data_IF_388681692494
#
_entry.id   IF_388681692494
#
_cell.length_a   1.000
_cell.length_b   1.000
_cell.length_c   1.000
_cell.angle_alpha   90.00
_cell.angle_beta   90.00
_cell.angle_gamma   90.00
#
_symmetry.space_group_name_H-M   'P 1'
#
loop_
_entity.id
_entity.type
_entity.pdbx_description
1 polymer ?
#
# COMPACT_ATOMS: atom_id res chain seq x y z
N UNK A 1 -62.26 38.17 20.59
CA UNK A 1 -62.77 37.49 21.63
C UNK A 1 -62.35 35.67 21.40
N UNK A 2 -61.88 35.11 22.60
CA UNK A 2 -61.31 33.70 22.92
C UNK A 2 -60.73 33.02 22.05
N UNK A 3 -59.08 32.55 22.36
CA UNK A 3 -59.16 31.59 23.22
C UNK A 3 -59.20 30.02 23.28
N UNK A 4 -57.76 29.61 23.48
CA UNK A 4 -57.22 28.15 23.77
C UNK A 4 -57.51 27.23 22.54
N UNK A 5 -56.54 25.81 21.92
CA UNK A 5 -55.14 25.79 22.79
C UNK A 5 -54.59 24.14 22.24
N UNK A 6 -53.65 24.18 21.72
CA UNK A 6 -52.26 22.76 21.77
C UNK A 6 -52.60 21.93 20.37
N UNK A 7 -51.72 21.25 19.81
CA UNK A 7 -50.63 20.67 20.17
C UNK A 7 -49.44 21.03 20.06
N UNK A 8 -48.48 21.26 20.68
CA UNK A 8 -46.69 21.06 20.44
C UNK A 8 -46.69 19.42 19.99
N UNK A 9 -45.66 20.09 18.43
CA UNK A 9 -44.92 18.27 17.74
C UNK A 9 -43.81 19.42 17.30
N UNK A 10 -42.64 19.15 18.50
CA UNK A 10 -41.29 19.95 18.31
C UNK A 10 -40.43 19.02 16.62
N UNK A 11 -40.52 20.01 15.64
CA UNK A 11 -39.61 19.69 15.00
C UNK A 11 -38.15 19.98 15.28
N UNK A 12 -36.97 18.78 15.76
CA UNK A 12 -35.90 19.04 15.84
C UNK A 12 -35.40 18.90 14.52
N UNK A 13 -34.87 19.99 13.69
CA UNK A 13 -34.24 20.14 12.50
C UNK A 13 -33.36 19.02 12.88
N UNK A 14 -33.13 18.09 12.33
CA UNK A 14 -31.45 17.25 12.09
C UNK A 14 -30.71 17.57 11.06
N UNK A 15 -29.89 18.73 10.94
CA UNK A 15 -28.82 18.37 10.21
C UNK A 15 -28.48 17.67 9.46
N UNK A 16 -28.53 17.48 8.38
CA UNK A 16 -28.31 16.42 7.54
C UNK A 16 -26.38 16.46 7.13
N UNK A 17 -25.57 15.34 7.96
CA UNK A 17 -24.59 15.02 7.86
C UNK A 17 -24.33 14.90 6.69
N UNK A 18 -23.31 15.80 5.75
CA UNK A 18 -23.01 16.33 4.52
C UNK A 18 -21.94 14.93 4.47
N UNK A 19 -21.74 13.55 4.20
CA UNK A 19 -20.75 12.30 4.16
C UNK A 19 -20.34 13.34 3.07
N UNK A 20 -19.15 13.45 2.93
CA UNK A 20 -18.14 13.46 1.95
C UNK A 20 -17.52 12.10 1.63
N UNK A 21 -18.53 11.51 0.55
CA UNK A 21 -18.20 10.66 0.02
C UNK A 21 -16.83 10.85 -1.02
N UNK A 22 -15.44 10.20 -0.01
CA UNK A 22 -14.22 10.35 -0.46
C UNK A 22 -14.52 9.99 -1.86
N UNK A 23 -14.24 10.10 -2.77
CA UNK A 23 -13.89 9.59 -4.14
C UNK A 23 -12.55 8.71 -4.21
N UNK A 24 -12.21 7.27 -3.89
CA UNK A 24 -11.24 6.61 -3.74
C UNK A 24 -10.83 6.07 -5.11
N UNK A 25 -9.69 6.92 -5.71
CA UNK A 25 -9.10 6.24 -7.45
C UNK A 25 -8.68 5.55 -6.31
N UNK A 26 -8.51 4.50 -7.53
CA UNK A 26 -7.80 3.12 -7.89
C UNK A 26 -6.99 2.80 -9.25
N UNK A 27 -5.73 2.90 -9.54
CA UNK A 27 -5.36 2.29 -10.19
C UNK A 27 -3.91 2.95 -10.17
N UNK A 28 -3.49 1.76 -9.24
CA UNK A 28 -1.71 1.58 -9.10
C UNK A 28 -1.58 0.80 -8.75
N UNK A 29 -1.64 -0.28 -9.28
CA UNK A 29 -1.72 -1.94 -9.68
C UNK A 29 -0.55 -2.15 -10.01
N UNK A 30 0.26 -1.83 -11.18
CA UNK A 30 1.70 -2.35 -11.19
C UNK A 30 2.55 -1.30 -10.53
N UNK A 31 2.41 -0.27 -9.91
CA UNK A 31 3.38 0.07 -8.96
C UNK A 31 3.53 -0.94 -7.75
N UNK A 32 2.12 -1.08 -6.78
CA UNK A 32 1.74 -1.94 -5.89
C UNK A 32 2.47 -3.51 -5.73
N UNK A 33 2.87 -3.60 -7.12
CA UNK A 33 3.12 -5.47 -7.96
C UNK A 33 4.85 -5.13 -7.67
N UNK A 34 5.28 -3.81 -8.06
CA UNK A 34 6.53 -3.73 -8.56
C UNK A 34 7.22 -3.34 -7.10
N UNK A 35 6.12 -2.70 -5.82
CA UNK A 35 6.81 -2.75 -4.34
C UNK A 35 6.98 -4.23 -4.07
N UNK A 36 6.20 -4.47 -4.03
CA UNK A 36 5.89 -5.95 -3.46
C UNK A 36 7.34 -6.96 -3.49
N UNK A 37 7.34 -6.88 -5.18
CA UNK A 37 8.59 -7.67 -5.68
C UNK A 37 9.78 -7.19 -5.53
N UNK A 38 9.87 -5.62 -5.09
CA UNK A 38 11.57 -5.21 -4.48
C UNK A 38 11.30 -5.51 -3.32
N UNK A 39 10.19 -5.58 -2.11
CA UNK A 39 10.22 -6.02 -0.65
C UNK A 39 10.68 -7.71 -1.16
N UNK A 40 9.90 -8.13 -2.01
CA UNK A 40 10.81 -10.07 -1.82
C UNK A 40 12.60 -9.83 -2.68
N UNK A 41 12.48 -9.30 -3.30
CA UNK A 41 13.66 -8.83 -3.35
C UNK A 41 14.74 -8.17 -2.26
N UNK A 42 14.58 -7.77 -1.68
CA UNK A 42 15.45 -6.97 -0.26
C UNK A 42 15.46 -7.82 0.63
N UNK A 43 15.09 -8.60 0.76
CA UNK A 43 14.49 -10.07 1.51
C UNK A 43 15.93 -10.65 1.75
N UNK A 44 16.85 -10.80 2.72
CA UNK A 44 18.08 -12.12 2.95
C UNK A 44 17.44 -13.09 2.34
N UNK A 45 18.78 -13.74 1.69
CA UNK A 45 18.59 -14.89 1.48
C UNK A 45 18.05 -15.91 2.29
N UNK A 46 17.25 -16.73 1.95
CA UNK A 46 16.72 -17.68 3.14
C UNK A 46 15.15 -18.35 2.41
N UNK A 47 14.39 -19.14 3.17
CA UNK A 47 13.23 -20.00 2.80
C UNK A 47 12.43 -18.83 2.37
N UNK A 48 12.10 -17.76 3.27
CA UNK A 48 10.90 -16.72 2.76
C UNK A 48 10.88 -16.27 0.90
N UNK A 49 12.30 -15.82 1.15
CA UNK A 49 12.83 -15.38 -0.57
C UNK A 49 12.87 -16.24 -1.47
N UNK A 50 13.01 -17.67 -1.13
CA UNK A 50 13.11 -18.70 -2.12
C UNK A 50 11.81 -19.14 -2.39
N UNK A 51 10.91 -19.25 -1.02
CA UNK A 51 9.11 -19.65 -1.64
C UNK A 51 8.68 -18.27 -2.47
N UNK A 52 8.80 -17.35 -1.93
CA UNK A 52 8.21 -15.60 -2.91
C UNK A 52 8.92 -15.75 -3.82
N UNK A 53 9.91 -16.19 -4.29
CA UNK A 53 10.44 -16.42 -5.65
C UNK A 53 9.95 -17.33 -6.88
N UNK A 54 9.99 -18.43 -5.92
CA UNK A 54 9.21 -19.78 -6.19
C UNK A 54 7.43 -19.40 -6.85
N UNK A 55 7.02 -18.40 -6.09
CA UNK A 55 5.55 -18.42 -6.12
C UNK A 55 5.07 -16.89 -6.89
N UNK A 56 6.27 -15.91 -7.30
CA UNK A 56 6.24 -15.00 -7.69
C UNK A 56 5.42 -14.47 -8.48
N UNK A 57 4.51 -15.40 -9.52
CA UNK A 57 3.00 -14.73 -9.85
C UNK A 57 2.16 -14.57 -9.03
N UNK A 58 1.97 -15.14 -8.29
CA UNK A 58 1.26 -15.55 -6.92
C UNK A 58 1.30 -13.88 -6.03
N UNK A 59 2.64 -13.99 -6.04
CA UNK A 59 2.96 -12.45 -4.98
C UNK A 59 2.31 -11.53 -6.03
N UNK A 60 2.93 -11.14 -6.97
CA UNK A 60 2.14 -10.29 -7.64
C UNK A 60 0.76 -9.97 -8.08
N UNK A 61 0.40 -11.35 -8.46
CA UNK A 61 -1.85 -11.39 -8.53
C UNK A 61 -2.17 -10.54 -7.04
N UNK A 62 -1.70 -11.44 -5.65
CA UNK A 62 -2.27 -10.86 -4.49
C UNK A 62 -1.65 -9.22 -4.21
N UNK A 63 -0.72 -8.40 -5.07
CA UNK A 63 -0.39 -6.94 -4.40
C UNK A 63 -1.14 -6.31 -5.66
N UNK A 64 -1.82 -6.87 -6.48
CA UNK A 64 -3.32 -6.33 -7.56
C UNK A 64 -4.20 -6.20 -6.92
N UNK A 65 -4.97 -7.80 -6.20
CA UNK A 65 -6.30 -8.34 -5.93
C UNK A 65 -7.12 -6.56 -5.37
N UNK A 66 -6.88 -6.51 -4.47
CA UNK A 66 -7.38 -5.38 -4.16
C UNK A 66 -8.00 -4.27 -4.69
N UNK A 67 -7.12 -3.48 -5.67
CA UNK A 67 -7.65 -2.37 -6.90
C UNK A 67 -8.83 -3.16 -7.71
N UNK A 68 -8.73 -4.22 -8.36
CA UNK A 68 -9.37 -4.78 -8.72
C UNK A 68 -11.02 -4.60 -8.82
N UNK A 69 -11.47 -4.89 -7.42
CA UNK A 69 -12.46 -4.45 -7.15
C UNK A 69 -13.38 -3.22 -7.02
N UNK A 70 -12.42 -1.95 -7.35
CA UNK A 70 -12.56 -0.56 -7.12
C UNK A 70 -13.19 -0.68 -8.45
N UNK A 71 -12.58 -1.26 -9.75
CA UNK A 71 -13.24 -1.17 -11.08
C UNK A 71 -14.39 -2.13 -11.42
N UNK A 72 -14.76 -3.31 -10.64
CA UNK A 72 -15.80 -3.91 -11.13
C UNK A 72 -17.06 -3.83 -9.85
N UNK A 73 -16.38 -2.77 -9.00
CA UNK A 73 -17.88 -1.67 -7.44
C UNK A 73 -18.20 -1.03 -8.90
N UNK A 74 -18.08 -0.22 -10.04
CA UNK A 74 -18.46 0.72 -10.92
C UNK A 74 -19.65 0.12 -11.38
N UNK A 75 -19.96 -1.53 -11.42
CA UNK A 75 -20.62 -2.66 -11.95
C UNK A 75 -21.60 -2.82 -11.36
N UNK A 76 -21.14 -3.11 -10.25
CA UNK A 76 -21.24 -4.71 -9.07
C UNK A 76 -20.90 -3.77 -7.69
N UNK A 77 -22.08 -3.11 -6.97
CA UNK A 77 -21.53 -2.20 -6.07
C UNK A 77 -20.79 -2.80 -5.14
N UNK A 78 -21.40 -4.65 -4.36
CA UNK A 78 -20.87 -5.14 -3.35
C UNK A 78 -19.00 -5.28 -3.87
N UNK A 79 -18.76 -5.26 -4.41
CA UNK A 79 -17.25 -5.70 -5.40
C UNK A 79 -16.56 -4.65 -4.65
N UNK A 80 -17.03 -3.18 -4.10
CA UNK A 80 -16.21 -2.12 -3.59
C UNK A 80 -16.14 -2.11 -2.06
N UNK A 81 -16.92 -3.31 -1.24
CA UNK A 81 -16.64 -3.37 -0.27
C UNK A 81 -15.52 -4.39 0.11
N UNK A 82 -15.74 -5.67 -0.80
CA UNK A 82 -14.66 -6.44 -1.35
C UNK A 82 -12.81 -5.86 -1.42
N UNK A 83 -12.57 -4.71 -2.74
CA UNK A 83 -11.88 -3.88 -2.53
C UNK A 83 -11.30 -3.00 -0.94
N UNK A 84 -12.14 -2.66 -0.33
CA UNK A 84 -11.91 -1.70 0.17
C UNK A 84 -11.53 -2.82 1.61
N UNK A 85 -12.07 -4.07 1.59
CA UNK A 85 -11.64 -4.61 3.01
C UNK A 85 -10.13 -5.39 2.89
N UNK A 86 -9.59 -6.12 1.74
CA UNK A 86 -8.18 -6.51 1.46
C UNK A 86 -7.37 -5.31 1.17
N UNK A 87 -7.87 -4.14 1.20
CA UNK A 87 -6.28 -2.68 1.71
C UNK A 87 -6.28 -2.49 3.52
N UNK A 88 -6.83 -3.21 3.87
CA UNK A 88 -6.53 -2.95 5.35
C UNK A 88 -5.63 -4.36 6.15
N UNK A 89 -4.91 -4.20 7.14
CA UNK A 89 -3.84 -4.89 7.47
C UNK A 89 -4.71 -6.03 8.63
N UNK A 90 -6.37 -5.69 8.66
CA UNK A 90 -7.07 -7.30 9.54
C UNK A 90 -7.61 -7.92 8.16
N UNK A 91 -7.72 -7.72 7.09
CA UNK A 91 -7.83 -9.40 5.90
C UNK A 91 -6.48 -9.76 5.61
N UNK A 92 -5.33 -9.04 6.30
CA UNK A 92 -3.93 -10.12 6.56
C UNK A 92 -4.24 -10.88 7.69
N UNK A 93 -4.24 -10.00 8.75
CA UNK A 93 -4.34 -10.93 9.74
C UNK A 93 -5.88 -12.15 9.94
N UNK A 94 -6.97 -12.14 8.90
CA UNK A 94 -7.78 -13.20 8.36
C UNK A 94 -6.96 -13.77 8.32
N UNK A 95 -6.38 -13.56 6.99
CA UNK A 95 -5.65 -14.42 6.20
C UNK A 95 -4.64 -15.48 6.36
N UNK A 96 -3.80 -14.87 7.37
CA UNK A 96 -3.20 -15.43 8.29
C UNK A 96 -3.94 -16.44 9.35
N UNK A 97 -4.82 -15.84 10.10
CA UNK A 97 -5.61 -17.21 10.68
C UNK A 97 -6.17 -18.16 9.63
N UNK A 98 -6.35 -17.91 8.19
CA UNK A 98 -7.73 -18.74 7.58
C UNK A 98 -6.02 -19.86 7.30
N UNK A 99 -4.43 -19.34 6.77
CA UNK A 99 -3.61 -20.26 6.84
C UNK A 99 -2.98 -21.29 8.21
N UNK A 100 -3.30 -20.80 9.22
CA UNK A 100 -2.81 -21.30 10.34
C UNK A 100 -4.03 -22.83 11.11
N UNK A 101 -5.59 -22.07 10.82
CA UNK A 101 -6.32 -22.93 11.37
C UNK A 101 -7.17 -23.72 10.22
N UNK A 102 -7.56 -22.89 9.35
CA UNK A 102 -8.46 -23.31 8.57
C UNK A 102 -8.48 -24.23 7.39
N UNK A 103 -7.20 -23.72 6.55
CA UNK A 103 -7.03 -24.05 5.66
C UNK A 103 -6.73 -25.70 5.55
N UNK A 104 -7.35 -26.69 5.39
CA UNK A 104 -7.44 -28.10 5.55
C UNK A 104 -6.71 -28.40 7.22
N UNK A 105 -7.23 -27.50 8.17
CA UNK A 105 -6.83 -27.66 9.75
C UNK A 105 -5.02 -27.54 9.96
N UNK A 106 -5.05 -26.20 9.12
CA UNK A 106 -3.75 -25.48 9.01
C UNK A 106 -2.61 -26.30 8.49
N UNK A 107 -2.69 -26.59 7.48
CA UNK A 107 -1.83 -27.71 6.63
C UNK A 107 -0.92 -26.09 6.42
N UNK A 108 -1.07 -25.09 5.41
CA UNK A 108 -0.28 -24.85 4.79
C UNK A 108 0.81 -23.80 5.69
N UNK A 109 0.42 -23.65 7.20
CA UNK A 109 1.52 -23.07 8.20
C UNK A 109 2.29 -24.38 8.78
N UNK A 110 1.90 -25.83 8.39
CA UNK A 110 2.35 -27.07 8.96
C UNK A 110 3.49 -26.57 7.60
N UNK A 111 3.29 -26.83 6.85
CA UNK A 111 3.93 -26.79 5.93
C UNK A 111 5.12 -26.07 5.83
N UNK A 112 4.78 -24.46 5.56
CA UNK A 112 5.72 -23.26 5.74
C UNK A 112 6.38 -23.85 6.98
N UNK A 113 6.59 -24.22 8.25
CA UNK A 113 7.59 -24.48 9.13
C UNK A 113 8.23 -25.90 9.00
N UNK A 114 7.82 -26.79 8.42
CA UNK A 114 8.97 -27.95 7.69
C UNK A 114 9.32 -27.46 6.69
N UNK A 115 8.85 -27.26 6.20
CA UNK A 115 10.42 -25.80 4.74
C UNK A 115 11.50 -25.07 5.69
N UNK A 116 10.53 -24.50 6.26
CA UNK A 116 11.56 -23.20 7.02
C UNK A 116 12.84 -24.26 7.75
N UNK A 117 12.12 -25.49 8.82
CA UNK A 117 13.38 -26.45 9.16
C UNK A 117 14.19 -27.22 8.23
N UNK A 118 13.52 -27.43 7.37
CA UNK A 118 14.81 -28.19 6.73
C UNK A 118 16.01 -27.34 5.91
N UNK A 119 15.07 -26.33 5.35
CA UNK A 119 16.27 -25.05 4.81
C UNK A 119 17.22 -24.91 6.26
N UNK A 120 17.12 -24.90 7.12
CA UNK A 120 18.32 -25.09 7.86
C UNK A 120 19.06 -25.98 8.44
N UNK A 121 18.29 -26.87 7.97
CA UNK A 121 19.28 -28.46 7.90
C UNK A 121 20.28 -28.64 6.83
N UNK A 122 19.55 -28.47 6.00
CA UNK A 122 20.27 -28.97 4.33
C UNK A 122 21.20 -27.85 3.87
N UNK A 123 22.71 -28.57 2.97
CA UNK A 123 23.77 -27.39 2.64
C UNK A 123 23.59 -26.73 2.15
N UNK A 124 24.20 -25.49 2.83
CA UNK A 124 24.07 -24.18 1.48
C UNK A 124 24.50 -24.69 0.40
N UNK A 125 24.53 -25.93 -0.69
CA UNK A 125 24.92 -25.68 -1.59
C UNK A 125 23.70 -26.90 -2.14
N UNK A 126 23.08 -26.94 -1.46
CA UNK A 126 21.71 -28.26 -1.86
C UNK A 126 20.83 -27.02 -2.63
N UNK A 127 20.65 -27.70 -3.84
CA UNK A 127 19.70 -27.09 -4.55
C UNK A 127 17.86 -26.91 -3.59
N UNK A 128 17.78 -25.33 -3.44
CA UNK A 128 16.43 -25.45 -3.30
C UNK A 128 15.73 -26.40 -3.44
N UNK A 129 14.30 -26.85 -2.92
CA UNK A 129 13.73 -27.68 -2.74
C UNK A 129 12.58 -27.23 -3.12
N UNK A 130 12.10 -26.81 -4.05
CA UNK A 130 10.79 -26.05 -3.95
C UNK A 130 9.43 -26.81 -3.78
N UNK A 131 9.91 -28.28 -3.59
CA UNK A 131 9.02 -29.09 -3.00
C UNK A 131 8.69 -29.79 -1.79
N UNK A 132 9.47 -28.83 -1.01
CA UNK A 132 9.40 -28.99 0.65
C UNK A 132 7.54 -28.42 1.16
N UNK A 133 7.45 -27.87 -0.02
CA UNK A 133 5.89 -26.84 0.31
C UNK A 133 4.81 -27.43 -1.09
N UNK A 134 3.90 -27.86 -0.92
CA UNK A 134 2.54 -28.14 -1.85
C UNK A 134 2.52 -26.66 -2.79
N UNK A 135 2.62 -26.85 -3.68
CA UNK A 135 1.73 -25.83 -4.58
C UNK A 135 0.77 -25.35 -4.43
N UNK A 136 -0.04 -25.41 -3.90
CA UNK A 136 -1.43 -24.66 -3.49
C UNK A 136 -1.23 -23.94 -2.48
N UNK A 137 -0.19 -24.41 -1.08
CA UNK A 137 0.19 -23.70 0.60
C UNK A 137 1.16 -22.37 -0.77
N UNK A 138 1.86 -23.05 -1.05
CA UNK A 138 2.89 -21.82 -1.87
C UNK A 138 2.57 -20.60 -1.95
N UNK A 139 1.38 -20.60 -3.28
CA UNK A 139 0.66 -19.76 -4.00
C UNK A 139 -0.22 -18.86 -2.73
N UNK A 140 -1.01 -19.52 -2.41
CA UNK A 140 -1.70 -19.23 -1.35
C UNK A 140 -0.93 -17.59 0.19
N UNK A 141 0.35 -18.49 0.65
CA UNK A 141 1.13 -17.35 0.80
C UNK A 141 1.66 -16.38 0.58
N UNK A 142 2.26 -16.71 -0.76
CA UNK A 142 2.75 -15.76 -1.58
C UNK A 142 1.70 -14.55 -1.78
N UNK A 143 0.52 -15.07 -2.26
CA UNK A 143 -0.68 -13.97 -2.36
C UNK A 143 -1.11 -13.60 -1.30
N UNK A 144 -0.99 -14.45 -0.13
CA UNK A 144 -1.41 -13.39 1.47
C UNK A 144 -0.42 -11.82 1.52
N UNK A 145 1.26 -12.37 1.07
CA UNK A 145 1.99 -11.67 1.10
C UNK A 145 1.67 -10.65 0.34
N UNK A 146 1.87 -10.43 -0.64
CA UNK A 146 1.17 -9.81 -2.37
C UNK A 146 0.58 -8.68 -1.08
N UNK A 147 -0.71 -8.93 -0.99
CA UNK A 147 -1.72 -8.28 -0.78
C UNK A 147 -1.39 -8.04 0.59
N UNK A 148 -0.86 -8.09 1.58
CA UNK A 148 -0.18 -7.55 2.28
C UNK A 148 0.63 -6.06 2.22
N UNK A 149 1.71 -6.61 1.09
CA UNK A 149 2.28 -5.69 0.59
C UNK A 149 2.15 -4.49 0.15
N UNK A 150 0.17 -4.76 -1.05
CA UNK A 150 -0.30 -3.90 -1.44
C UNK A 150 -1.14 -2.40 -0.32
N UNK A 151 -1.51 -3.14 1.18
CA UNK A 151 -1.96 -2.47 1.74
C UNK A 151 -0.97 -1.44 2.69
N UNK A 152 0.24 -2.01 3.21
CA UNK A 152 1.05 -1.08 3.41
C UNK A 152 1.59 -0.20 2.19
N UNK A 153 1.80 -0.22 1.15
CA UNK A 153 2.42 0.06 0.46
C UNK A 153 1.52 1.65 -0.48
N UNK A 154 -0.19 1.07 -0.54
CA UNK A 154 -0.91 2.10 -0.62
C UNK A 154 -0.92 2.96 0.61
N UNK A 155 -0.96 2.97 1.75
CA UNK A 155 -0.89 3.82 3.00
C UNK A 155 0.63 4.93 2.79
N UNK A 156 1.47 4.17 2.51
CA UNK A 156 2.86 4.50 2.54
C UNK A 156 3.00 5.46 0.81
N UNK A 157 2.49 5.18 -0.10
CA UNK A 157 2.78 6.00 -1.19
C UNK A 157 1.66 7.39 -1.17
N UNK A 158 -0.06 7.07 -0.69
CA UNK A 158 -0.18 8.51 -0.39
C UNK A 158 -0.37 9.40 0.79
N UNK A 159 0.63 8.71 1.84
CA UNK A 159 1.30 9.51 2.72
C UNK A 159 2.53 10.12 2.66
N UNK A 160 3.58 9.63 2.08
CA UNK A 160 4.74 9.97 0.97
C UNK A 160 5.09 10.19 -0.28
N UNK A 161 4.70 9.64 -1.29
CA UNK A 161 5.10 10.20 -2.65
C UNK A 161 4.11 10.50 -3.20
N UNK A 162 2.70 10.30 -2.92
CA UNK A 162 1.72 10.98 -4.18
C UNK A 162 1.03 12.55 -3.62
N UNK A 163 1.45 12.91 -2.18
CA UNK A 163 1.56 14.38 -1.79
C UNK A 163 2.93 15.28 -2.41
N UNK A 164 4.04 14.48 -2.50
CA UNK A 164 5.20 15.65 -3.07
C UNK A 164 4.75 15.63 -4.64
N UNK A 165 4.32 14.70 -5.12
CA UNK A 165 3.77 15.01 -6.79
C UNK A 165 2.75 16.04 -6.47
N UNK A 166 1.87 16.69 -6.06
CA UNK A 166 0.19 17.30 -5.72
C UNK A 166 1.08 18.55 -5.43
N UNK A 167 2.17 18.46 -4.32
CA UNK A 167 2.96 20.04 -3.67
C UNK A 167 3.38 20.53 -5.07
N UNK A 168 4.16 19.70 -6.12
CA UNK A 168 4.30 20.33 -7.03
C UNK A 168 3.57 20.66 -8.22
N UNK A 169 2.28 20.44 -8.08
CA UNK A 169 0.82 20.74 -9.07
C UNK A 169 1.00 19.72 -10.36
N UNK A 170 1.59 18.86 -10.56
CA UNK A 170 1.71 17.45 -11.22
C UNK A 170 0.70 17.19 -11.30
N UNK A 171 0.28 16.87 -12.34
CA UNK A 171 -1.35 16.26 -12.71
C UNK A 171 -1.06 15.41 -14.09
N UNK A 172 -1.85 14.19 -14.42
CA UNK A 172 -2.09 13.27 -14.96
C UNK A 172 -2.74 13.83 -16.30
N UNK A 173 -3.82 15.00 -16.15
CA UNK A 173 -4.19 15.55 -16.35
C UNK A 173 -4.15 16.88 -17.30
N UNK A 174 -4.42 17.21 -18.94
CA UNK A 174 -4.14 18.28 -19.42
C UNK A 174 -4.54 19.68 -19.34
N UNK A 175 -4.01 20.55 -18.91
CA UNK A 175 -3.88 22.08 -19.13
C UNK A 175 -5.85 23.13 -18.13
N UNK A 176 -5.05 24.03 -17.73
CA UNK A 176 -4.94 25.65 -18.33
C UNK A 176 -3.90 26.03 -17.99
N UNK A 177 -3.26 25.68 -18.91
CA UNK A 177 -1.89 27.04 -19.39
C UNK A 177 -2.08 27.31 -20.78
N UNK A 178 -3.14 28.47 -20.59
CA UNK A 178 -2.85 29.98 -21.88
C UNK A 178 -3.21 29.32 -23.23
N UNK A 179 -4.29 28.66 -23.40
CA UNK A 179 -4.79 30.25 -24.75
C UNK A 179 -4.23 29.95 -25.66
N UNK A 180 -3.46 29.15 -26.36
CA UNK A 180 -2.11 29.14 -27.46
C UNK A 180 -2.46 27.75 -28.13
N UNK A 181 -2.94 27.84 -29.24
CA UNK A 181 -2.80 26.37 -30.17
C UNK A 181 -1.28 26.07 -30.25
N UNK A 182 -1.13 24.87 -29.81
CA UNK A 182 0.51 24.32 -29.64
C UNK A 182 0.27 22.73 -29.78
N UNK A 183 0.32 22.47 -31.22
CA UNK A 183 0.86 21.38 -32.08
C UNK A 183 0.59 20.07 -31.50
N UNK A 184 0.52 19.45 -30.34
CA UNK A 184 0.27 18.17 -29.98
C UNK A 184 -0.87 17.56 -30.09
N UNK A 185 -1.48 17.10 -30.72
CA UNK A 185 -2.69 16.21 -30.99
C UNK A 185 -2.48 15.11 -30.26
N UNK A 186 -3.58 15.23 -28.99
CA UNK A 186 -3.22 14.42 -27.33
C UNK A 186 -3.66 12.65 -28.27
N UNK A 187 -2.65 12.17 -28.06
CA UNK A 187 -2.89 10.50 -28.08
C UNK A 187 -3.60 10.38 -27.17
N UNK A 188 -4.85 9.61 -27.80
CA UNK A 188 -6.15 9.18 -26.85
C UNK A 188 -5.96 7.70 -26.38
N UNK A 189 -6.14 7.14 -25.40
CA UNK A 189 -5.87 6.14 -25.44
C UNK A 189 -6.83 4.28 -26.30
N UNK A 190 -7.70 5.45 -26.68
CA UNK A 190 -8.75 4.81 -27.87
C UNK A 190 -7.49 4.74 -29.42
N UNK A 191 -6.74 5.84 -29.74
CA UNK A 191 -6.47 5.01 -30.47
C UNK A 191 -5.44 4.12 -31.13
N UNK A 192 -4.80 3.85 -29.53
CA UNK A 192 -3.75 2.65 -29.82
C UNK A 192 -4.02 1.48 -29.03
N UNK A 193 -5.53 1.24 -28.54
CA UNK A 193 -6.07 0.44 -27.85
C UNK A 193 -7.15 -0.67 -29.01
N UNK A 194 -7.95 0.39 -29.56
CA UNK A 194 -8.32 -0.10 -30.51
C UNK A 194 -8.09 -1.21 -31.54
N UNK A 195 -7.18 -0.89 -32.02
CA UNK A 195 -6.52 -1.96 -33.03
C UNK A 195 -5.78 -3.29 -32.01
N UNK A 196 -5.99 -3.43 -30.91
CA UNK A 196 -5.34 -4.29 -30.21
C UNK A 196 -6.21 -5.40 -29.20
N UNK A 197 -7.45 -4.64 -28.62
CA UNK A 197 -8.55 -5.25 -28.16
C UNK A 197 -9.80 -5.31 -29.20
N UNK A 198 -9.79 -4.38 -29.73
CA UNK A 198 -11.33 -4.39 -30.44
C UNK A 198 -12.04 -3.25 -30.53
N UNK A 199 -12.92 -2.53 -30.89
CA UNK A 199 -13.97 -1.76 -30.15
C UNK A 199 -14.54 -1.92 -29.54
N UNK A 200 -15.32 -3.70 -29.53
CA UNK A 200 -15.90 -3.22 -28.13
C UNK A 200 -15.33 -3.85 -27.26
N UNK A 201 -13.76 -4.41 -26.83
CA UNK A 201 -12.70 -4.63 -26.15
C UNK A 201 -12.71 -2.87 -25.33
N UNK A 202 -12.37 -2.15 -26.27
CA UNK A 202 -12.42 -0.83 -25.62
C UNK A 202 -13.34 0.04 -25.49
N UNK A 203 -14.47 -0.61 -25.68
CA UNK A 203 -15.92 0.04 -25.44
C UNK A 203 -16.55 -0.39 -23.77
N UNK A 204 -15.89 -1.96 -23.67
CA UNK A 204 -15.95 -2.66 -22.39
C UNK A 204 -14.85 -1.84 -21.08
N UNK A 205 -13.70 -1.60 -21.80
CA UNK A 205 -13.06 -0.89 -20.61
C UNK A 205 -13.21 0.90 -20.89
N UNK A 206 -13.73 1.39 -21.76
CA UNK A 206 -13.89 2.43 -21.79
C UNK A 206 -15.40 2.39 -20.57
N UNK A 207 -16.37 1.38 -20.38
CA UNK A 207 -16.86 1.60 -19.52
C UNK A 207 -17.08 1.45 -18.16
N UNK A 208 -16.18 0.79 -18.18
CA UNK A 208 -15.60 -0.07 -16.86
C UNK A 208 -14.69 0.92 -16.40
N UNK A 209 -14.04 1.81 -17.08
CA UNK A 209 -13.06 2.72 -16.20
C UNK A 209 -13.98 3.74 -17.15
N UNK A 210 -14.39 4.34 -17.26
CA UNK A 210 -15.17 5.72 -17.65
C UNK A 210 -16.03 6.38 -16.34
N UNK A 211 -15.94 5.71 -15.26
CA UNK A 211 -16.50 5.74 -13.96
C UNK A 211 -15.33 6.00 -13.23
N UNK A 212 -14.19 5.23 -13.07
CA UNK A 212 -12.79 4.90 -11.97
C UNK A 212 -11.60 5.48 -12.87
N UNK A 213 -11.19 7.19 -13.14
CA UNK A 213 -11.35 8.25 -13.90
C UNK A 213 -9.32 7.87 -14.44
N UNK A 214 -9.11 7.30 -15.61
CA UNK A 214 -7.84 6.94 -15.85
C UNK A 214 -6.69 7.49 -15.50
N UNK A 215 -6.56 8.59 -14.83
CA UNK A 215 -6.25 9.67 -14.46
C UNK A 215 -5.60 9.74 -12.73
N UNK A 216 -5.08 8.78 -12.23
CA UNK A 216 -4.42 9.23 -10.67
C UNK A 216 -3.37 9.08 -10.94
N UNK A 217 -2.29 9.73 -10.08
CA UNK A 217 -1.21 10.15 -10.05
C UNK A 217 -0.83 8.36 -9.78
N UNK A 218 -1.04 7.46 -9.25
CA UNK A 218 -1.09 6.08 -9.39
C UNK A 218 -0.74 5.60 -10.64
N UNK A 219 -1.65 5.56 -12.19
CA UNK A 219 -1.78 5.11 -12.94
C UNK A 219 -0.40 5.75 -14.02
N UNK A 220 0.10 6.97 -13.45
CA UNK A 220 1.41 7.83 -14.15
C UNK A 220 2.49 6.77 -13.76
N UNK A 221 2.53 6.51 -12.58
CA UNK A 221 3.42 5.54 -12.01
C UNK A 221 3.57 4.36 -12.36
N UNK A 222 2.49 3.41 -12.99
CA UNK A 222 2.36 2.45 -13.30
C UNK A 222 2.96 2.12 -14.47
N UNK A 223 1.96 3.55 -15.42
CA UNK A 223 3.29 3.58 -16.91
C UNK A 223 5.28 3.47 -16.79
N UNK A 224 5.43 4.42 -15.78
CA UNK A 224 6.78 4.48 -15.76
C UNK A 224 7.20 2.98 -15.38
N UNK A 225 6.76 2.16 -14.24
CA UNK A 225 6.95 0.83 -13.59
C UNK A 225 6.78 0.13 -15.15
N UNK A 226 5.87 0.09 -15.68
CA UNK A 226 5.66 -0.84 -16.95
C UNK A 226 7.28 -0.73 -17.71
N UNK A 227 7.34 0.89 -18.19
CA UNK A 227 7.55 1.46 -19.73
C UNK A 227 9.34 1.01 -18.86
N UNK A 228 9.48 1.49 -18.30
CA UNK A 228 11.03 1.63 -17.71
C UNK A 228 11.72 0.46 -16.67
N UNK A 229 10.90 -0.08 -16.00
CA UNK A 229 10.96 -0.65 -15.39
C UNK A 229 11.01 -2.71 -15.29
N UNK A 230 10.38 -3.05 -16.34
CA UNK A 230 10.44 -4.35 -16.83
C UNK A 230 10.12 -5.36 -16.22
N UNK A 231 8.82 -4.95 -14.92
CA UNK A 231 8.33 -5.79 -14.17
C UNK A 231 7.77 -7.01 -14.57
N UNK A 232 7.07 -6.46 -16.02
CA UNK A 232 6.42 -7.80 -16.89
C UNK A 232 6.65 -8.58 -17.59
N UNK A 233 8.24 -8.23 -17.75
CA UNK A 233 8.92 -9.30 -18.39
C UNK A 233 8.88 -10.88 -18.47
N UNK A 234 8.90 -10.86 -16.93
CA UNK A 234 8.77 -12.91 -16.79
C UNK A 234 7.98 -13.16 -16.05
N UNK A 235 6.29 -12.60 -16.36
CA UNK A 235 5.27 -12.36 -16.21
C UNK A 235 4.51 -12.32 -17.18
N UNK A 236 4.24 -12.93 -18.21
CA UNK A 236 3.18 -12.65 -19.32
C UNK A 236 1.98 -12.42 -18.83
N UNK A 237 1.48 -12.89 -18.03
CA UNK A 237 0.41 -13.58 -17.17
C UNK A 237 0.01 -13.08 -16.00
N UNK A 238 -1.19 -12.48 -15.10
CA UNK A 238 -1.73 -12.64 -14.23
C UNK A 238 -1.87 -14.08 -13.54
N UNK A 239 -1.78 -14.75 -12.58
CA UNK A 239 -1.90 -15.57 -11.97
C UNK A 239 -3.52 -15.68 -11.24
N UNK A 240 -4.20 -16.59 -11.61
CA UNK A 240 -5.80 -16.64 -11.02
C UNK A 240 -5.60 -16.59 -9.69
N UNK A 241 -6.65 -15.62 -9.09
CA UNK A 241 -6.73 -15.63 -7.32
C UNK A 241 -6.99 -16.76 -7.33
N UNK A 242 -6.96 -17.25 -6.07
CA UNK A 242 -7.30 -18.48 -4.81
C UNK A 242 -8.73 -18.54 -4.70
N UNK A 243 -9.50 -18.37 -5.55
CA UNK A 243 -11.12 -17.54 -5.29
C UNK A 243 -11.98 -17.98 -4.20
N UNK A 244 -12.39 -19.23 -4.09
CA UNK A 244 -12.42 -20.13 -2.94
C UNK A 244 -11.93 -20.14 -1.66
N UNK A 245 -10.68 -19.87 -1.56
CA UNK A 245 -9.94 -19.95 -0.20
C UNK A 245 -10.33 -18.14 0.00
N UNK A 246 -10.01 -17.04 -0.93
CA UNK A 246 -10.24 -16.01 -0.63
C UNK A 246 -11.31 -15.50 0.27
N UNK A 247 -12.69 -16.34 -0.64
CA UNK A 247 -14.06 -15.93 -0.06
C UNK A 247 -14.37 -16.43 1.67
N UNK A 248 -13.21 -17.81 2.04
CA UNK A 248 -13.35 -17.57 3.43
C UNK A 248 -12.45 -16.82 4.16
N UNK A 249 -11.55 -16.12 3.08
CA UNK A 249 -10.74 -15.31 4.17
C UNK A 249 -11.62 -14.02 4.60
N UNK A 250 -12.27 -13.91 3.73
CA UNK A 250 -13.41 -12.35 3.68
C UNK A 250 -14.17 -12.92 4.81
N UNK A 251 -14.78 -13.85 4.70
CA UNK A 251 -15.68 -14.09 5.92
C UNK A 251 -15.46 -13.54 7.46
N UNK A 252 -14.20 -13.90 7.58
CA UNK A 252 -13.35 -13.89 8.69
C UNK A 252 -13.24 -12.33 8.89
N UNK A 253 -13.46 -11.20 8.06
CA UNK A 253 -12.88 -10.01 7.83
C UNK A 253 -14.34 -9.16 8.24
N UNK A 254 -13.79 -7.82 8.55
CA UNK A 254 -15.11 -6.70 8.88
C UNK A 254 -15.65 -5.98 8.07
N UNK A 255 -15.25 -6.06 6.57
CA UNK A 255 -16.00 -5.40 6.15
C UNK A 255 -17.11 -5.80 5.48
N UNK A 256 -17.48 -7.51 5.09
CA UNK A 256 -18.06 -8.30 4.43
C UNK A 256 -18.81 -8.79 3.84
N UNK A 257 -18.22 -9.96 5.07
CA UNK A 257 -18.65 -10.97 6.03
C UNK A 257 -19.08 -12.11 4.99
N UNK A 258 -20.50 -12.30 4.51
CA UNK A 258 -20.94 -13.54 3.69
C UNK A 258 -21.69 -12.94 2.24
N UNK A 259 -21.27 -11.64 2.35
CA UNK A 259 -21.30 -10.92 0.80
C UNK A 259 -20.41 -11.14 -0.37
N UNK A 260 -19.39 -11.78 -0.18
CA UNK A 260 -18.66 -11.81 -0.77
C UNK A 260 -18.37 -13.28 -1.67
N UNK A 261 -18.71 -13.45 -3.02
CA UNK A 261 -18.53 -14.73 -3.55
C UNK A 261 -17.10 -14.93 -4.39
N UNK A 262 -17.31 -16.27 -4.94
CA UNK A 262 -16.36 -16.09 -6.03
C UNK A 262 -16.36 -15.61 -7.17
N UNK A 263 -17.52 -15.09 -7.91
CA UNK A 263 -17.63 -14.35 -8.74
C UNK A 263 -17.41 -13.14 -8.47
N UNK A 264 -17.25 -12.36 -7.18
CA UNK A 264 -17.10 -10.73 -7.00
C UNK A 264 -15.34 -10.65 -7.25
N UNK A 265 -14.92 -12.22 -6.51
CA UNK A 265 -13.28 -12.09 -6.51
C UNK A 265 -12.83 -12.37 -8.26
N UNK A 266 -13.78 -12.99 -8.99
CA UNK A 266 -13.22 -13.34 -10.31
C UNK A 266 -13.43 -12.13 -11.44
N UNK A 267 -14.58 -11.54 -11.08
CA UNK A 267 -14.69 -10.08 -11.79
C UNK A 267 -13.90 -9.32 -11.03
N UNK A 268 -13.26 -8.71 -10.14
CA UNK A 268 -12.60 -7.71 -9.37
C UNK A 268 -11.39 -8.56 -10.50
N UNK A 269 -10.59 -10.08 -10.02
CA UNK A 269 -9.04 -9.71 -11.22
C UNK A 269 -8.78 -9.59 -12.59
N UNK A 270 -10.68 -10.54 -13.10
CA UNK A 270 -10.47 -10.44 -14.59
C UNK A 270 -10.80 -8.34 -14.92
N UNK A 271 -11.10 -7.72 -14.23
CA UNK A 271 -11.00 -6.30 -14.46
C UNK A 271 -9.60 -5.53 -13.99
N UNK A 272 -8.77 -6.55 -13.09
CA UNK A 272 -7.28 -5.92 -13.10
C UNK A 272 -6.67 -6.25 -13.96
N UNK A 273 -6.59 -7.59 -14.63
CA UNK A 273 -5.69 -7.95 -15.59
C UNK A 273 -6.12 -7.49 -16.50
N UNK A 274 -7.30 -7.15 -17.42
CA UNK A 274 -7.67 -6.16 -18.30
C UNK A 274 -7.47 -5.15 -18.15
N UNK A 275 -6.95 -4.34 -17.21
CA UNK A 275 -6.29 -2.76 -16.92
C UNK A 275 -4.81 -3.10 -17.13
N UNK A 276 -4.10 -4.13 -16.14
CA UNK A 276 -2.67 -3.77 -16.42
C UNK A 276 -2.61 -4.02 -17.81
N UNK A 277 -3.29 -5.46 -18.57
CA UNK A 277 -2.92 -5.70 -20.12
C UNK A 277 -3.09 -4.68 -21.10
N UNK A 278 -3.78 -3.60 -20.65
CA UNK A 278 -4.02 -2.37 -21.27
C UNK A 278 -2.86 -0.59 -21.40
N UNK A 279 -2.19 -1.09 -20.19
CA UNK A 279 -1.57 -0.20 -19.45
C UNK A 279 0.32 -0.96 -20.41
N UNK A 280 0.02 -1.84 -20.57
CA UNK A 280 1.53 -2.74 -20.65
C UNK A 280 1.58 -2.71 -22.28
N UNK A 281 0.17 -2.21 -23.03
CA UNK A 281 -0.02 -1.67 -24.32
C UNK A 281 0.21 -0.54 -24.84
N UNK A 282 0.21 0.39 -23.64
CA UNK A 282 -0.21 1.68 -24.11
C UNK A 282 1.07 2.63 -23.42
N UNK A 283 2.06 1.81 -22.31
CA UNK A 283 3.29 2.53 -21.18
C UNK A 283 3.85 2.66 -22.83
N UNK A 284 4.24 2.48 -23.85
CA UNK A 284 5.35 3.12 -24.33
C UNK A 284 4.95 4.50 -25.25
N UNK A 285 3.91 4.47 -25.50
CA UNK A 285 3.22 6.14 -25.99
C UNK A 285 3.40 6.79 -24.99
N UNK A 286 2.67 5.84 -23.52
CA UNK A 286 2.06 7.30 -22.68
C UNK A 286 2.98 8.02 -21.58
N UNK A 287 4.38 6.69 -21.56
CA UNK A 287 5.56 7.36 -20.69
C UNK A 287 5.89 8.81 -21.31
N UNK A 288 5.72 9.00 -22.52
CA UNK A 288 6.68 10.06 -22.80
C UNK A 288 5.60 11.29 -22.49
N UNK A 289 4.39 11.64 -22.50
CA UNK A 289 3.34 12.43 -21.99
C UNK A 289 3.74 12.54 -20.39
N UNK A 290 4.11 11.70 -19.62
CA UNK A 290 4.00 11.51 -18.31
C UNK A 290 5.30 11.96 -18.40
N UNK A 291 6.50 11.90 -18.83
CA UNK A 291 8.47 12.64 -18.63
C UNK A 291 7.82 13.82 -18.81
N UNK A 292 6.80 14.67 -19.65
CA UNK A 292 6.81 16.03 -20.12
C UNK A 292 5.71 16.77 -18.42
N UNK A 293 4.89 15.93 -18.60
CA UNK A 293 3.77 16.94 -17.94
C UNK A 293 3.88 16.38 -16.12
N UNK A 294 4.73 15.13 -15.85
CA UNK A 294 4.50 14.58 -14.44
C UNK A 294 6.26 14.54 -14.16
N UNK A 295 6.92 15.21 -14.26
CA UNK A 295 8.47 15.16 -14.34
C UNK A 295 9.24 14.94 -13.17
N UNK A 296 8.94 15.45 -11.89
CA UNK A 296 9.27 14.81 -11.07
C UNK A 296 8.73 13.61 -10.07
N UNK A 297 7.41 13.37 -10.33
CA UNK A 297 6.88 11.87 -10.35
C UNK A 297 7.82 10.87 -11.14
N UNK A 298 8.32 11.63 -12.55
CA UNK A 298 8.66 10.44 -13.39
C UNK A 298 10.42 10.32 -12.48
N UNK A 299 10.96 11.46 -12.50
CA UNK A 299 12.42 11.16 -11.79
C UNK A 299 12.54 10.34 -10.80
N UNK A 300 11.48 10.64 -9.88
CA UNK A 300 11.51 10.37 -8.23
C UNK A 300 10.43 8.70 -8.20
N UNK A 301 9.25 8.28 -8.94
CA UNK A 301 8.96 7.15 -9.17
C UNK A 301 9.75 5.82 -8.25
N UNK A 302 11.01 5.98 -8.99
CA UNK A 302 11.71 4.25 -8.20
C UNK A 302 12.37 4.80 -6.67
N UNK A 303 13.45 5.77 -6.46
CA UNK A 303 13.95 5.85 -5.65
C UNK A 303 13.54 7.11 -4.40
N UNK A 304 12.59 7.76 -4.86
CA UNK A 304 11.93 9.18 -3.87
C UNK A 304 11.19 8.59 -2.78
N UNK A 305 11.08 9.14 -2.07
CA UNK A 305 10.09 8.97 -0.94
C UNK A 305 8.84 8.36 -1.38
N UNK A 306 8.34 7.36 -0.02
CA UNK A 306 7.39 6.25 -0.42
C UNK A 306 7.11 5.84 -2.08
N UNK A 307 8.29 5.73 -2.98
CA UNK A 307 8.78 4.93 -4.25
C UNK A 307 8.60 3.73 -4.36
N UNK A 308 9.54 2.97 -5.06
CA UNK A 308 9.16 1.60 -4.99
C UNK A 308 10.58 1.13 -4.24
N UNK A 309 11.87 1.72 -4.27
CA UNK A 309 12.86 1.43 -3.32
C UNK A 309 12.49 1.38 -2.19
N UNK A 310 11.76 2.79 -1.68
CA UNK A 310 11.74 3.18 -0.27
C UNK A 310 10.34 2.51 0.74
N UNK A 311 9.19 2.15 -0.40
CA UNK A 311 8.16 1.14 -0.48
C UNK A 311 8.79 -0.45 0.31
N UNK A 312 9.37 -0.76 -1.09
CA UNK A 312 9.68 -1.78 -0.69
C UNK A 312 10.65 -2.16 0.67
N UNK A 313 11.39 -1.75 0.95
CA UNK A 313 12.25 -1.66 1.94
C UNK A 313 11.09 -2.11 3.32
N UNK A 314 10.24 -1.82 3.27
CA UNK A 314 8.94 -1.27 3.99
C UNK A 314 8.49 -2.84 4.55
N UNK A 315 8.19 -3.07 2.93
CA UNK A 315 7.44 -4.52 2.25
C UNK A 315 8.51 -5.81 3.14
N UNK A 316 9.83 -5.56 2.88
CA UNK A 316 10.88 -6.27 3.37
C UNK A 316 10.70 -6.71 4.96
N UNK A 317 10.97 -5.83 5.77
CA UNK A 317 10.60 -5.67 7.24
C UNK A 317 8.98 -6.33 7.61
N UNK A 318 8.20 -5.97 6.78
CA UNK A 318 6.88 -6.15 7.21
C UNK A 318 7.19 -7.88 6.86
N UNK A 319 6.93 -8.58 5.90
CA UNK A 319 7.24 -9.70 5.45
C UNK A 319 7.88 -10.71 5.87
N UNK A 320 9.14 -10.00 6.70
CA UNK A 320 10.22 -10.68 7.98
C UNK A 320 9.12 -11.25 8.87
N UNK A 321 8.44 -10.63 9.66
CA UNK A 321 7.17 -10.30 10.57
C UNK A 321 5.96 -11.40 10.24
N UNK A 322 5.53 -11.15 9.30
CA UNK A 322 4.20 -12.33 8.91
C UNK A 322 4.96 -13.30 8.49
N UNK A 323 5.97 -13.77 7.79
CA UNK A 323 6.56 -15.20 8.27
C UNK A 323 6.87 -16.16 9.61
N UNK A 324 7.38 -14.87 10.48
CA UNK A 324 7.46 -15.43 11.80
C UNK A 324 6.39 -15.85 12.89
N UNK A 325 5.69 -14.76 11.84
CA UNK A 325 3.67 -15.23 12.62
C UNK A 325 2.94 -16.91 11.63
N UNK A 326 3.22 -16.84 10.81
CA UNK A 326 3.25 -17.80 10.26
C UNK A 326 3.42 -19.42 10.42
N UNK A 327 5.10 -19.48 10.95
CA UNK A 327 6.00 -20.89 11.14
C UNK A 327 6.06 -20.54 12.70
N UNK A 328 5.43 -19.84 13.13
CA UNK A 328 5.38 -20.30 14.67
C UNK A 328 4.16 -21.56 15.27
N UNK A 329 4.47 -22.42 16.06
CA UNK A 329 3.25 -22.97 16.98
C UNK A 329 3.06 -22.76 18.40
N UNK A 330 1.69 -22.87 18.44
CA UNK A 330 0.95 -22.54 19.50
C UNK A 330 0.26 -21.78 19.55
N UNK A 331 -0.97 -21.48 19.87
CA UNK A 331 -2.02 -20.80 21.10
C UNK A 331 -1.99 -19.34 21.68
N UNK A 332 -0.91 -19.45 21.89
CA UNK A 332 -0.23 -17.78 23.05
C UNK A 332 0.15 -16.72 21.94
N UNK A 333 -0.24 -16.31 21.28
CA UNK A 333 0.42 -15.74 19.70
C UNK A 333 0.48 -14.08 19.75
N UNK A 334 1.99 -14.23 20.89
CA UNK A 334 2.30 -12.87 21.21
C UNK A 334 3.51 -12.29 20.81
N UNK A 335 3.05 -11.97 19.54
CA UNK A 335 3.97 -11.67 18.32
C UNK A 335 3.96 -10.30 18.54
N UNK A 336 4.68 -9.48 19.33
CA UNK A 336 5.16 -7.83 19.43
C UNK A 336 5.18 -7.40 18.14
N UNK A 337 4.13 -5.92 17.79
CA UNK A 337 4.78 -5.59 16.59
C UNK A 337 5.93 -5.20 16.33
N UNK A 338 6.54 -5.18 15.20
CA UNK A 338 7.67 -3.94 15.35
C UNK A 338 7.38 -3.35 14.17
N UNK A 339 8.26 -1.94 13.96
CA UNK A 339 8.71 -1.15 13.14
C UNK A 339 9.64 -2.05 11.98
N UNK A 340 8.50 -1.85 10.57
CA UNK A 340 8.69 -2.28 9.12
C UNK A 340 9.65 -1.23 8.41
N UNK A 341 9.69 0.33 8.84
CA UNK A 341 10.40 0.89 8.18
C UNK A 341 10.16 2.84 8.63
N UNK A 342 10.96 3.32 8.72
CA UNK A 342 11.18 4.49 8.94
C UNK A 342 11.41 5.76 7.47
N UNK A 343 10.54 7.49 7.56
CA UNK A 343 11.02 8.06 6.81
C UNK A 343 11.27 8.96 7.65
N UNK A 344 12.43 10.02 7.75
CA UNK A 344 13.42 9.42 6.96
C UNK A 344 14.36 8.37 7.11
N UNK A 345 14.76 7.87 6.27
CA UNK A 345 15.60 6.94 6.92
C UNK A 345 16.50 7.15 7.34
N UNK A 346 17.05 5.92 8.60
CA UNK A 346 18.04 6.36 9.41
C UNK A 346 19.25 6.46 9.31
N UNK A 347 20.13 7.76 9.35
CA UNK A 347 21.00 8.42 8.97
C UNK A 347 20.81 9.02 7.93
N UNK A 348 19.55 9.60 7.56
CA UNK A 348 19.10 10.33 6.12
C UNK A 348 19.51 11.85 6.85
N UNK A 349 20.72 12.78 5.63
CA UNK A 349 21.38 13.93 5.51
C UNK A 349 20.45 14.48 4.39
N UNK A 350 20.71 16.32 4.66
CA UNK A 350 20.39 17.06 3.90
C UNK A 350 18.91 17.24 3.78
N UNK A 351 18.38 17.24 4.76
CA UNK A 351 16.72 16.83 4.57
C UNK A 351 16.05 18.08 4.58
N UNK A 352 15.23 18.37 4.19
CA UNK A 352 14.42 20.14 3.87
C UNK A 352 13.90 20.22 5.66
N UNK A 353 14.05 21.68 6.29
CA UNK A 353 13.66 21.83 7.00
C UNK A 353 12.38 22.91 7.40
N UNK A 354 12.02 23.01 6.57
CA UNK A 354 10.45 23.31 6.56
C UNK A 354 9.43 22.35 6.01
N UNK A 355 8.73 21.99 7.32
CA UNK A 355 8.02 20.93 6.98
C UNK A 355 6.62 21.57 6.21
N UNK A 356 5.77 22.55 6.27
CA UNK A 356 4.65 22.69 5.77
C UNK A 356 5.36 22.67 3.95
N UNK A 357 6.18 23.83 3.65
CA UNK A 357 6.36 24.04 2.54
C UNK A 357 7.12 23.03 1.30
N UNK A 358 8.13 22.29 2.20
CA UNK A 358 8.49 21.40 1.66
C UNK A 358 7.66 20.26 1.44
N UNK A 359 6.63 20.24 1.77
CA UNK A 359 5.89 18.91 2.63
C UNK A 359 6.57 17.82 3.15
N UNK A 360 7.41 18.38 3.72
CA UNK A 360 8.47 17.02 5.00
C UNK A 360 7.35 16.61 5.84
N UNK A 361 7.88 15.20 6.22
CA UNK A 361 7.09 14.50 6.81
C UNK A 361 8.11 13.11 7.03
N UNK A 362 7.56 13.04 8.59
CA UNK A 362 8.41 12.11 9.46
C UNK A 362 7.19 11.00 9.67
N UNK A 363 7.93 9.27 9.59
CA UNK A 363 6.57 8.76 9.99
C UNK A 363 7.69 7.55 10.56
N UNK A 364 6.78 6.38 10.86
CA UNK A 364 6.91 4.91 11.41
C UNK A 364 5.99 3.97 10.53
N UNK A 365 6.15 3.28 10.05
CA UNK A 365 5.27 2.10 9.36
C UNK A 365 5.69 0.79 10.24
N UNK A 366 4.78 0.34 10.72
CA UNK A 366 4.37 -0.75 11.79
C UNK A 366 4.51 -1.84 10.76
N UNK A 367 5.06 -3.30 11.25
CA UNK A 367 4.67 -4.26 10.01
C UNK A 367 2.98 -5.22 10.08
N UNK A 368 2.45 -4.32 11.65
CA UNK A 368 1.16 -4.69 11.69
C UNK A 368 0.14 -3.19 11.86
N UNK A 369 -0.89 -3.36 11.96
CA UNK A 369 -1.84 -2.33 12.57
C UNK A 369 -1.83 -1.98 13.73
N UNK A 370 -1.67 -0.25 13.98
CA UNK A 370 -1.76 0.11 15.45
C UNK A 370 -2.52 0.66 15.65
N UNK A 371 -2.40 0.36 17.38
CA UNK A 371 -3.47 0.60 18.08
C UNK A 371 -3.72 2.36 18.49
N UNK A 372 -4.70 2.93 18.45
CA UNK A 372 -4.69 4.86 17.58
C UNK A 372 -4.12 5.27 19.27
N UNK A 373 -4.90 4.86 20.45
CA UNK A 373 -5.03 5.14 21.39
C UNK A 373 -3.57 4.99 22.23
N UNK A 374 -2.60 3.91 21.83
CA UNK A 374 -0.96 3.88 22.08
C UNK A 374 -0.61 4.70 21.43
N UNK A 375 -0.32 6.14 20.47
CA UNK A 375 -0.08 6.64 19.82
C UNK A 375 -0.58 8.20 20.35
N UNK A 376 0.61 8.42 20.99
CA UNK A 376 0.40 9.92 22.01
C UNK A 376 1.94 10.53 22.45
N UNK A 377 2.06 12.11 22.47
CA UNK A 377 3.44 12.75 22.61
C UNK A 377 4.28 11.59 24.07
N UNK A 378 3.73 10.45 24.94
CA UNK A 378 4.56 9.83 25.31
C UNK A 378 4.96 8.63 24.93
N UNK A 379 4.78 8.59 23.89
CA UNK A 379 5.02 7.49 23.13
C UNK A 379 5.96 7.79 21.75
N UNK A 380 5.78 8.47 21.12
CA UNK A 380 6.06 8.77 19.97
C UNK A 380 7.08 10.37 20.57
N UNK A 381 8.63 10.04 20.10
CA UNK A 381 8.87 11.68 20.59
C UNK A 381 10.27 11.51 19.77
N UNK A 382 10.54 13.29 19.65
CA UNK A 382 11.75 14.02 18.79
C UNK A 382 12.85 14.33 19.79
N UNK A 383 13.88 14.27 19.73
CA UNK A 383 14.28 14.97 20.66
C UNK A 383 15.83 15.62 19.59
N UNK A 384 16.41 17.40 19.94
CA UNK A 384 17.26 17.40 19.18
C UNK A 384 18.68 16.84 19.74
N UNK A 385 19.84 17.01 19.32
CA UNK A 385 21.12 16.30 18.99
C UNK A 385 21.84 16.83 20.50
N UNK A 386 20.92 17.83 20.99
CA UNK A 386 21.46 18.07 23.15
C UNK A 386 20.93 17.15 23.73
N UNK A 387 19.72 16.50 23.28
CA UNK A 387 18.96 15.34 23.68
C UNK A 387 17.43 16.12 24.99
N UNK A 388 16.86 17.33 23.93
CA UNK A 388 15.95 18.26 24.27
C UNK A 388 14.70 17.73 23.35
N UNK A 389 13.83 17.58 24.40
CA UNK A 389 12.60 17.47 23.59
C UNK A 389 12.66 18.44 22.93
N UNK A 390 11.84 17.92 21.30
CA UNK A 390 11.13 19.19 20.23
C UNK A 390 9.63 18.63 20.36
N UNK A 391 9.04 19.53 20.46
CA UNK A 391 7.12 19.59 20.48
C UNK A 391 6.94 19.20 18.79
N UNK A 392 5.85 18.21 18.88
CA UNK A 392 5.28 17.75 17.85
C UNK A 392 3.97 16.83 18.35
N UNK A 393 3.19 16.46 17.24
CA UNK A 393 1.82 15.78 17.38
C UNK A 393 2.00 14.43 16.44
N UNK A 394 2.43 13.73 17.42
CA UNK A 394 2.11 12.26 17.19
C UNK A 394 0.80 12.06 16.51
N UNK A 395 -0.12 10.91 15.28
CA UNK A 395 -1.08 10.72 14.55
C UNK A 395 -1.04 9.32 14.10
N UNK A 396 -1.81 8.84 13.84
CA UNK A 396 -2.27 7.39 12.90
C UNK A 396 -2.96 7.20 11.81
N UNK A 397 -2.53 6.86 10.44
CA UNK A 397 -3.02 6.67 9.11
C UNK A 397 -3.68 8.33 8.64
N UNK A 398 -4.20 8.24 7.21
CA UNK A 398 -4.82 9.38 6.65
C UNK A 398 -6.47 8.64 6.54
N UNK A 399 -6.47 7.66 6.33
CA UNK A 399 -7.56 7.09 5.83
C UNK A 399 -8.45 6.25 6.98
N UNK A 400 -8.56 5.04 7.06
CA UNK A 400 -8.60 4.22 8.17
C UNK A 400 -7.62 4.27 9.49
N UNK A 401 -7.74 5.56 10.60
CA UNK A 401 -7.08 5.37 11.66
C UNK A 401 -6.83 3.95 12.64
N UNK A 402 -8.51 3.31 11.86
CA UNK A 402 -8.24 2.26 13.14
C UNK A 402 -7.33 1.14 12.68
N UNK A 403 -6.90 1.07 11.18
CA UNK A 403 -6.43 -0.27 10.86
C UNK A 403 -5.52 0.29 9.67
N UNK A 404 -4.67 1.00 9.78
CA UNK A 404 -3.35 2.15 9.49
C UNK A 404 -2.07 0.64 10.18
N UNK A 405 -1.15 0.74 9.42
CA UNK A 405 0.18 0.29 9.60
C UNK A 405 1.27 1.75 10.16
N UNK A 406 0.79 2.94 9.75
CA UNK A 406 1.21 4.30 10.28
C UNK A 406 1.56 4.61 10.91
N UNK A 407 2.36 5.61 11.55
CA UNK A 407 2.56 6.91 12.23
C UNK A 407 3.12 7.60 11.71
N UNK A 408 2.43 8.67 12.20
CA UNK A 408 2.85 10.09 11.62
C UNK A 408 3.64 11.00 12.82
N UNK A 409 4.56 11.70 12.94
CA UNK A 409 4.77 12.62 13.51
C UNK A 409 4.75 14.31 13.03
N UNK A 410 4.49 15.06 13.56
CA UNK A 410 4.79 16.24 12.85
C UNK A 410 5.09 17.38 13.94
N UNK A 411 6.46 18.42 13.41
CA UNK A 411 6.60 18.79 14.65
C UNK A 411 5.83 20.52 14.33
N UNK A 412 5.84 20.81 15.55
CA UNK A 412 5.14 22.23 15.69
C UNK A 412 5.61 23.17 15.35
N UNK A 413 6.84 23.24 14.73
CA UNK A 413 7.98 24.57 14.54
C UNK A 413 9.07 23.71 13.48
N UNK A 414 9.15 24.52 12.74
CA UNK A 414 10.25 23.96 11.51
C UNK A 414 11.48 23.55 12.12
N UNK A 415 12.12 22.71 11.33
CA UNK A 415 13.07 22.33 11.95
C UNK A 415 14.47 23.25 12.03
N UNK A 416 15.43 23.44 12.41
CA UNK A 416 16.85 23.74 12.54
C UNK A 416 17.47 23.43 11.27
N UNK A 417 18.45 24.50 10.84
CA UNK A 417 19.31 24.11 9.23
C UNK A 417 20.70 23.61 10.05
N UNK A 418 21.46 22.09 9.53
CA UNK A 418 22.14 21.47 10.04
C UNK A 418 22.24 21.12 10.81
N UNK A 419 21.02 20.67 11.95
CA UNK A 419 21.30 19.96 12.88
C UNK A 419 20.83 18.33 12.81
N UNK A 420 20.50 17.19 13.68
CA UNK A 420 20.43 16.53 14.25
C UNK A 420 18.85 15.84 14.60
N UNK A 421 18.27 15.37 14.34
CA UNK A 421 17.37 14.80 15.27
C UNK A 421 17.17 12.99 15.58
N UNK A 422 16.42 12.79 16.15
CA UNK A 422 16.50 11.74 16.93
C UNK A 422 15.19 11.49 17.37
N UNK A 423 14.35 10.35 16.52
CA UNK A 423 13.18 10.06 16.80
C UNK A 423 13.79 8.83 17.47
N UNK A 424 12.02 8.30 18.15
CA UNK A 424 11.54 7.78 19.31
C UNK A 424 10.18 7.02 19.19
N UNK A 425 10.30 5.43 19.19
CA UNK A 425 9.24 4.94 18.86
C UNK A 425 8.82 4.17 20.17
N UNK A 426 8.84 4.50 21.58
CA UNK A 426 8.68 3.67 22.60
C UNK A 426 7.62 2.25 22.87
N UNK A 427 8.44 0.90 23.28
CA UNK A 427 7.66 0.44 23.76
C UNK A 427 6.05 0.64 24.35
N UNK A 428 5.53 1.62 24.61
CA UNK A 428 3.86 2.05 24.83
C UNK A 428 3.49 1.97 23.68
N UNK A 429 4.05 2.18 22.17
CA UNK A 429 3.43 1.56 21.36
C UNK A 429 2.83 0.38 20.76
N UNK A 430 1.72 0.15 20.72
CA UNK A 430 0.77 -1.04 21.07
C UNK A 430 0.25 -1.65 19.24
N UNK A 431 0.28 -2.93 19.00
CA UNK A 431 -0.46 -3.53 17.65
C UNK A 431 -2.52 -3.22 18.02
N UNK A 432 -3.11 -3.71 17.18
CA UNK A 432 -4.62 -3.72 17.30
C UNK A 432 -5.33 -4.47 18.33
N UNK A 433 -4.13 -5.38 18.82
CA UNK A 433 -4.66 -7.32 19.88
C UNK A 433 -4.16 -6.62 21.29
N UNK A 434 -3.78 -5.35 21.46
CA UNK A 434 -2.78 -4.63 22.99
C UNK A 434 -1.39 -5.39 22.88
N UNK A 435 -0.34 -5.61 22.04
CA UNK A 435 0.75 -6.53 22.01
C UNK A 435 1.66 -5.35 22.38
N UNK A 436 2.50 -4.97 22.69
CA UNK A 436 3.47 -3.91 23.08
C UNK A 436 4.77 -4.08 21.69
N UNK A 437 5.50 -3.07 21.32
CA UNK A 437 6.63 -3.37 20.62
C UNK A 437 7.56 -4.52 22.08
N UNK A 438 9.11 -5.15 21.45
CA UNK A 438 9.72 -5.70 22.36
C UNK A 438 11.07 -4.93 22.82
N UNK A 439 11.01 -3.72 22.04
CA UNK A 439 12.06 -2.31 22.26
C UNK A 439 11.77 -1.23 21.65
N UNK A 440 12.42 -0.32 22.35
CA UNK A 440 12.21 0.94 21.62
C UNK A 440 12.62 1.30 20.48
N UNK A 441 11.95 1.81 19.05
CA UNK A 441 13.01 1.80 17.37
C UNK A 441 13.30 3.21 17.86
N UNK A 442 14.50 3.74 17.66
CA UNK A 442 15.71 5.02 17.64
C UNK A 442 16.19 4.96 16.29
N UNK A 443 15.65 6.30 15.39
CA UNK A 443 16.89 6.65 14.17
C UNK A 443 16.50 8.16 14.64
N UNK A 444 17.88 8.33 13.56
CA UNK A 444 18.23 9.92 13.21
C UNK A 444 18.07 10.17 11.94
N UNK A 445 18.61 11.57 11.93
CA UNK A 445 18.26 12.17 10.66
C UNK A 445 18.57 13.45 11.00
N UNK A 446 19.49 14.28 9.48
CA UNK A 446 20.08 15.27 9.87
C UNK A 446 19.34 16.04 8.52
N UNK A 447 19.27 17.16 8.85
CA UNK A 447 18.82 18.53 7.77
C UNK A 447 19.82 19.21 7.40
N UNK A 448 19.13 19.97 6.17
CA UNK A 448 19.98 20.42 5.11
C UNK A 448 20.36 21.81 6.21
N UNK A 449 21.97 22.01 5.86
CA UNK A 449 22.56 23.27 6.39
C UNK A 449 22.06 24.23 5.86
N UNK A 450 22.38 25.40 6.54
CA UNK A 450 21.69 26.93 6.39
C UNK A 450 22.03 27.14 4.86
N UNK A 451 21.27 27.74 4.09
CA UNK A 451 21.61 28.55 2.88
C UNK A 451 22.72 30.13 3.66
N UNK A 452 23.55 30.56 2.60
CA UNK A 452 24.21 31.10 2.98
C UNK A 452 23.50 32.49 1.95
N UNK A 453 22.60 33.53 2.66
CA UNK A 453 22.11 34.04 1.18
C UNK A 453 23.18 34.44 0.52
N UNK A 454 23.10 34.39 -0.95
CA UNK A 454 23.28 34.38 -2.27
C UNK A 454 24.54 35.54 -2.23
N UNK A 455 25.74 35.38 -2.21
CA UNK A 455 27.02 36.50 -2.87
C UNK A 455 26.03 36.68 -4.48
#
# INVERSE_FOLDING_TARGET
MKILLRSLVCVTLSLGGITFVQETYAAGMSTHAFMADFGRKALPEGPLKALLTAHRASLISGAIHPDGGYGSGAAFPEDRGMAEAAHWGDFTEAFLSYLRKDKDGGRCAKEARDYQASYLVDNPLAVINPLGLSQDCGRLIAFMFGNAAHGLTDESWDSLFEPQVRARGEDPNPISLLGSKAVFKPFTPKEALIPIIGEAGYKQLSDLFGMTPLNAIEYAGDIVGIAEHNLWAEIPALELPPSADLVKVYRGNRFVGNSVGEAAVQRAHLVARSAVAAERTGAAAEIIRIRNTMPWLHGNYFAGPGGVVDSGYMVAGMYEQWWQMLITKADNDIFSPQVAGVYPKNGARNLPTNIQQDNFRIYAVMGRNVQPSSVNTQTVKMFNEKGKPVAGKPSVGIYDREHTHLIRFEPETNLLPGHTYTMVISTGVKDKQGRALKKAYIWRFETQSAQSPGM
#
